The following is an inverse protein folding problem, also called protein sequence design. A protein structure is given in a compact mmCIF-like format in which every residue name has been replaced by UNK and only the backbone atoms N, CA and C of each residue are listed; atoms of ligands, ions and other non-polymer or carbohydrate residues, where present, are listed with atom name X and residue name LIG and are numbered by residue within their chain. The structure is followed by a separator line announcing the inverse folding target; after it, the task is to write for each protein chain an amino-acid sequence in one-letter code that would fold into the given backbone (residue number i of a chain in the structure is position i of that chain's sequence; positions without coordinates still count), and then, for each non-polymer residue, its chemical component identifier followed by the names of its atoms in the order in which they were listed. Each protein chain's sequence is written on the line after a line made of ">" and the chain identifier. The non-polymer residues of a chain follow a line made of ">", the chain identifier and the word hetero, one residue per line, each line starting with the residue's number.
data_IF_716645416935
#
_entry.id   IF_716645416935
#
_cell.length_a   1.000
_cell.length_b   1.000
_cell.length_c   1.000
_cell.angle_alpha   90.00
_cell.angle_beta   90.00
_cell.angle_gamma   90.00
#
_symmetry.space_group_name_H-M   'P 1'
#
loop_
_entity.id
_entity.type
_entity.pdbx_description
1 polymer ?
#
# COMPACT_ATOMS: atom_id res chain seq x y z
N UNK A 1 -5.92 -16.57 13.13
CA UNK A 1 -6.15 -15.36 12.63
C UNK A 1 -6.80 -14.92 11.78
N UNK A 2 -7.89 -14.00 12.14
CA UNK A 2 -8.13 -13.39 10.59
C UNK A 2 -7.60 -12.41 9.57
N UNK A 3 -7.53 -12.47 8.68
CA UNK A 3 -6.15 -11.44 7.45
C UNK A 3 -7.37 -10.89 6.74
N UNK A 4 -6.99 -9.45 6.35
CA UNK A 4 -8.12 -8.94 5.39
C UNK A 4 -7.03 -8.81 4.23
N UNK A 5 -7.14 -9.24 2.83
CA UNK A 5 -6.00 -8.73 1.74
C UNK A 5 -5.92 -6.75 1.27
N UNK A 6 -5.15 -6.76 1.31
CA UNK A 6 -5.14 -5.12 0.51
C UNK A 6 -4.21 -5.06 -0.23
N UNK A 7 -4.31 -4.00 -0.90
CA UNK A 7 -3.20 -3.67 -2.03
C UNK A 7 -2.38 -2.19 -1.71
N UNK A 8 -2.01 -2.32 -2.58
CA UNK A 8 -0.68 -0.59 -3.07
C UNK A 8 -0.37 -0.73 -4.48
N UNK A 9 -0.72 0.54 -5.17
CA UNK A 9 0.50 0.90 -6.27
C UNK A 9 1.70 1.47 -5.45
N UNK A 10 2.92 0.89 -6.16
CA UNK A 10 3.96 1.47 -5.79
C UNK A 10 4.86 1.71 -6.99
N UNK A 11 5.93 2.65 -6.44
CA UNK A 11 6.86 2.98 -7.89
C UNK A 11 8.10 2.10 -7.95
N UNK A 12 8.90 2.00 -8.72
CA UNK A 12 10.08 1.63 -8.90
C UNK A 12 11.24 1.66 -7.27
N UNK A 13 11.51 2.93 -6.86
CA UNK A 13 12.12 2.77 -5.38
C UNK A 13 11.69 2.54 -4.47
N UNK A 14 10.15 2.38 -4.36
CA UNK A 14 9.89 1.89 -3.33
C UNK A 14 9.46 0.33 -3.26
N UNK A 15 9.51 -0.31 -4.84
CA UNK A 15 9.79 -1.85 -4.88
C UNK A 15 10.78 -2.14 -4.42
N UNK A 16 12.18 -1.39 -4.66
CA UNK A 16 13.46 -1.86 -4.48
C UNK A 16 13.42 -1.89 -2.86
N UNK A 17 13.11 -1.09 -2.00
CA UNK A 17 13.28 -0.88 -0.90
C UNK A 17 12.44 -2.12 -0.06
N UNK A 18 11.37 -2.50 -0.50
CA UNK A 18 10.27 -3.64 -0.05
C UNK A 18 11.26 -4.74 -0.69
N UNK A 19 11.90 -5.04 -1.74
CA UNK A 19 12.87 -6.28 -2.40
C UNK A 19 14.19 -6.16 -1.21
N UNK A 20 14.43 -5.19 -0.53
CA UNK A 20 15.57 -5.26 0.02
C UNK A 20 15.43 -5.97 2.32
N UNK A 21 14.50 -5.49 2.22
CA UNK A 21 13.55 -5.88 3.07
C UNK A 21 12.79 -7.57 3.00
N UNK A 22 13.31 -8.03 2.22
CA UNK A 22 12.45 -9.29 1.94
C UNK A 22 11.13 -9.72 1.48
N UNK A 23 10.46 -7.85 1.41
CA UNK A 23 9.18 -8.41 1.25
C UNK A 23 8.21 -8.19 2.36
N UNK A 24 8.80 -7.89 3.42
CA UNK A 24 8.17 -8.19 5.12
C UNK A 24 7.42 -6.47 4.93
N UNK A 25 7.85 -5.75 4.53
CA UNK A 25 7.30 -4.13 4.86
C UNK A 25 7.74 -3.35 3.82
N UNK A 26 6.42 -2.22 4.38
CA UNK A 26 6.42 -0.78 3.32
C UNK A 26 7.71 0.38 4.41
N UNK A 27 8.41 0.61 3.61
CA UNK A 27 9.27 1.83 4.05
C UNK A 27 8.65 2.60 4.48
N UNK A 28 9.40 3.56 5.25
CA UNK A 28 8.62 4.88 5.81
C UNK A 28 8.48 6.22 5.08
N UNK A 29 7.52 6.03 5.48
CA UNK A 29 6.95 7.80 4.87
C UNK A 29 7.81 8.77 4.88
N UNK A 30 7.63 9.70 4.17
CA UNK A 30 8.57 10.88 3.76
C UNK A 30 7.90 11.63 4.63
N UNK A 31 8.68 13.22 5.13
CA UNK A 31 7.93 13.87 6.55
C UNK A 31 6.73 14.94 5.72
N UNK A 32 6.29 14.81 4.27
CA UNK A 32 5.49 15.83 3.33
C UNK A 32 4.51 14.73 3.71
N UNK A 33 4.54 13.15 3.73
CA UNK A 33 3.88 12.06 3.12
C UNK A 33 2.93 11.93 4.48
N UNK A 34 1.58 12.99 4.63
CA UNK A 34 1.25 12.62 6.16
C UNK A 34 0.47 11.17 6.43
N UNK A 35 0.28 10.51 5.49
CA UNK A 35 -0.73 9.31 5.09
C UNK A 35 0.22 8.23 4.25
N UNK A 36 0.30 6.11 5.22
CA UNK A 36 0.31 5.73 4.05
C UNK A 36 -1.42 4.51 3.81
N UNK A 37 -1.59 4.79 2.91
CA UNK A 37 -2.85 4.28 2.10
C UNK A 37 -3.12 2.87 1.26
N UNK A 38 -3.24 1.78 1.64
CA UNK A 38 -3.20 1.09 0.79
C UNK A 38 -5.12 0.38 1.03
N UNK A 39 -5.52 0.26 -0.81
CA UNK A 39 -6.67 0.31 -0.91
C UNK A 39 -7.15 -1.42 -0.95
N UNK A 40 -8.31 -1.97 -0.93
CA UNK A 40 -9.06 -2.71 -0.88
C UNK A 40 -9.12 -3.43 -2.19
N UNK A 41 -8.67 -3.12 -2.75
CA UNK A 41 -9.32 -3.36 -4.54
C UNK A 41 -8.19 -3.51 -5.30
N UNK A 42 -7.38 -4.54 -5.96
CA UNK A 42 -6.47 -4.38 -6.96
C UNK A 42 -6.92 -3.81 -8.29
N UNK A 43 -8.00 -3.97 -8.70
CA UNK A 43 -8.69 -3.13 -9.89
C UNK A 43 -8.26 -1.84 -10.20
N UNK A 44 -8.58 -0.97 -8.38
CA UNK A 44 -8.11 0.15 -8.14
C UNK A 44 -6.77 0.36 -8.23
N UNK A 45 -5.60 -0.14 -7.30
CA UNK A 45 -4.67 -0.15 -7.04
C UNK A 45 -3.60 -0.38 -8.89
N UNK A 46 -4.42 -0.76 -9.91
CA UNK A 46 -4.01 -1.38 -11.52
C UNK A 46 -4.32 0.26 -11.64
N UNK A 47 -5.64 0.84 -11.53
CA UNK A 47 -5.65 2.11 -12.29
C UNK A 47 -5.14 3.35 -11.57
N UNK A 48 -4.85 3.28 -10.47
CA UNK A 48 -3.41 4.12 -9.84
C UNK A 48 -2.01 4.03 -10.14
N UNK A 49 -1.56 2.27 -10.24
CA UNK A 49 -0.31 2.70 -10.90
C UNK A 49 -0.30 2.36 -12.24
N UNK A 50 -1.12 2.33 -13.40
CA UNK A 50 -1.47 2.80 -14.53
C UNK A 50 -1.35 4.05 -14.84
N UNK A 51 -1.74 4.93 -14.11
CA UNK A 51 -2.13 6.58 -14.14
C UNK A 51 -1.05 7.15 -14.13
N UNK A 52 -0.93 7.25 -12.15
CA UNK A 52 0.23 7.75 -11.66
C UNK A 52 1.74 7.70 -11.79
N UNK A 53 1.99 6.02 -11.68
CA UNK A 53 3.43 5.82 -11.64
C UNK A 53 3.89 5.78 -13.08
N UNK A 54 3.37 5.73 -13.72
CA UNK A 54 3.95 6.06 -15.32
C UNK A 54 3.99 7.32 -15.58
N UNK A 55 3.55 8.49 -15.10
CA UNK A 55 3.91 9.88 -15.02
C UNK A 55 4.49 10.41 -14.02
N UNK A 56 5.08 9.58 -12.82
CA UNK A 56 6.00 10.19 -12.40
C UNK A 56 7.61 9.81 -12.86
N UNK A 57 8.19 10.76 -12.81
CA UNK A 57 9.67 10.87 -13.42
C UNK A 57 10.33 10.27 -12.10
N UNK A 58 9.70 10.38 -10.70
CA UNK A 58 10.64 9.54 -9.46
C UNK A 58 10.65 8.84 -9.52
N UNK A 59 9.34 7.85 -10.14
CA UNK A 59 9.26 6.22 -10.18
C UNK A 59 9.40 5.61 -11.72
N UNK A 60 10.26 6.66 -12.33
CA UNK A 60 10.95 6.21 -13.54
C UNK A 60 10.14 5.45 -14.52
N UNK A 61 8.76 5.64 -14.72
CA UNK A 61 7.79 5.09 -14.90
C UNK A 61 7.17 4.30 -14.95
N UNK A 62 7.48 3.58 -13.96
CA UNK A 62 6.88 2.30 -13.28
C UNK A 62 6.15 2.07 -12.51
N UNK A 63 5.21 1.18 -12.66
CA UNK A 63 3.85 1.34 -11.87
C UNK A 63 3.66 -0.30 -11.28
N UNK A 64 3.78 -0.85 -10.46
CA UNK A 64 3.87 -2.25 -9.46
C UNK A 64 2.32 -1.95 -8.65
N UNK A 65 1.84 -3.22 -8.66
CA UNK A 65 0.80 -3.41 -8.11
C UNK A 65 0.90 -4.50 -6.90
N UNK A 66 1.31 -3.96 -5.61
CA UNK A 66 1.44 -5.40 -4.43
C UNK A 66 0.36 -5.66 -3.60
N UNK A 67 0.54 -7.07 -3.42
CA UNK A 67 -0.66 -7.33 -2.69
C UNK A 67 -0.07 -7.72 -1.04
N UNK A 68 -1.12 -7.85 -0.15
CA UNK A 68 -0.67 -8.30 1.23
C UNK A 68 -1.50 -8.33 2.22
N UNK A 69 -0.99 -9.49 3.07
CA UNK A 69 -2.67 -9.70 3.81
C UNK A 69 -2.13 -9.08 5.52
N UNK A 70 -3.01 -8.53 5.77
CA UNK A 70 -2.99 -7.79 7.39
C UNK A 70 -3.78 -8.31 8.24
N UNK A 71 -3.46 -8.37 9.40
CA UNK A 71 -4.27 -8.59 10.57
C UNK A 71 -5.50 -7.95 10.84
N UNK A 72 -6.95 -8.66 10.44
CA UNK A 72 -7.95 -7.39 10.87
C UNK A 72 -8.22 -6.76 11.67
N UNK A 73 -7.85 -7.07 12.85
CA UNK A 73 -7.59 -6.41 14.09
C UNK A 73 -7.02 -5.28 14.09
N UNK A 74 -5.36 -4.78 13.03
CA UNK A 74 -4.52 -3.33 13.06
C UNK A 74 -5.67 -3.34 12.03
N UNK A 75 -6.08 -3.67 10.59
CA UNK A 75 -6.83 -3.13 9.71
C UNK A 75 -8.14 -2.24 10.36
N UNK A 76 -9.06 -3.09 11.48
CA UNK A 76 -10.33 -2.32 12.08
C UNK A 76 -10.00 -1.02 12.37
N UNK A 77 -8.78 -0.55 12.74
CA UNK A 77 -8.25 0.44 13.38
C UNK A 77 -8.63 1.74 12.66
N UNK A 78 -8.72 1.37 11.43
CA UNK A 78 -8.95 2.57 10.49
C UNK A 78 -9.85 2.89 9.26
N UNK A 79 -11.02 3.64 9.14
CA UNK A 79 -12.18 3.90 8.57
C UNK A 79 -11.83 3.46 7.35
N UNK A 80 -12.44 2.53 6.66
CA UNK A 80 -12.44 2.75 4.78
C UNK A 80 -12.94 3.67 4.49
N UNK A 81 -12.49 4.60 3.71
CA UNK A 81 -12.96 5.64 2.81
C UNK A 81 -13.05 5.39 1.57
N UNK A 82 -14.11 5.80 1.18
CA UNK A 82 -14.35 6.06 -0.35
C UNK A 82 -13.67 7.30 -0.84
N UNK A 83 -12.82 7.08 -2.01
CA UNK A 83 -12.34 8.42 -2.45
C UNK A 83 -12.58 8.83 -3.92
N UNK A 84 -13.96 8.22 -4.11
CA UNK A 84 -14.07 8.34 -5.80
C UNK A 84 -15.17 7.49 -6.08
N UNK A 85 -15.20 6.77 -6.84
CA UNK A 85 -15.62 5.34 -7.80
C UNK A 85 -16.15 4.79 -6.08
N UNK A 86 -17.23 3.72 -6.86
CA UNK A 86 -17.95 2.67 -5.77
C UNK A 86 -16.58 1.40 -5.52
N UNK A 87 -15.60 1.04 -6.15
CA UNK A 87 -14.85 0.27 -5.57
C UNK A 87 -13.27 1.53 -5.32
N UNK A 88 -13.25 2.65 -4.91
CA UNK A 88 -11.97 3.65 -4.76
C UNK A 88 -12.40 3.75 -3.03
N UNK A 89 -11.86 2.38 -2.59
CA UNK A 89 -12.03 2.70 -1.21
C UNK A 89 -10.47 2.31 -0.52
N UNK A 90 -9.85 3.07 0.08
CA UNK A 90 -8.59 3.44 0.77
C UNK A 90 -8.92 3.32 2.52
N UNK A 91 -8.09 2.55 2.73
CA UNK A 91 -7.41 3.04 4.43
C UNK A 91 -6.62 4.11 4.59
N UNK A 92 -6.65 4.92 5.39
CA UNK A 92 -5.82 6.14 5.78
C UNK A 92 -4.75 6.04 7.52
N UNK A 93 -4.01 5.16 7.25
CA UNK A 93 -2.88 5.15 8.22
C UNK A 93 -1.95 6.03 9.04
N UNK A 94 -1.90 7.12 9.65
CA UNK A 94 -0.70 7.95 9.92
C UNK A 94 0.19 7.36 9.61
N UNK A 95 1.77 8.21 8.74
CA UNK A 95 2.78 7.81 8.83
C UNK A 95 3.07 7.12 10.14
N UNK A 96 3.30 7.70 11.24
CA UNK A 96 4.07 7.35 12.02
C UNK A 96 3.37 5.85 13.23
N UNK A 97 1.90 5.48 12.72
CA UNK A 97 1.55 4.29 12.52
C UNK A 97 1.72 3.15 11.68
N UNK A 98 2.78 3.37 10.82
CA UNK A 98 3.10 2.74 10.01
C UNK A 98 3.72 1.60 9.90
N UNK A 99 4.65 1.44 10.93
CA UNK A 99 5.49 1.04 11.30
C UNK A 99 4.91 -0.18 12.69
N UNK A 100 3.95 -0.09 13.27
CA UNK A 100 2.53 -0.80 13.99
C UNK A 100 2.23 -1.61 12.94
N UNK A 101 1.85 -0.91 11.66
CA UNK A 101 0.72 -1.61 10.67
C UNK A 101 1.70 -2.46 9.92
N UNK A 102 2.51 -2.38 9.54
CA UNK A 102 3.62 -3.40 8.57
C UNK A 102 4.02 -4.66 9.92
N UNK A 103 4.13 -4.56 11.14
CA UNK A 103 3.91 -5.08 11.82
C UNK A 103 2.71 -6.22 12.00
N UNK A 104 1.83 -5.95 11.75
CA UNK A 104 0.41 -7.11 11.22
C UNK A 104 0.22 -7.06 10.07
N UNK A 105 1.83 -6.85 9.03
CA UNK A 105 1.72 -8.01 7.89
C UNK A 105 1.50 -9.58 8.06
N UNK A 106 0.94 -10.23 7.65
CA UNK A 106 1.01 -11.77 7.75
C UNK A 106 1.58 -12.22 6.19
N UNK A 107 3.13 -12.73 5.91
CA UNK A 107 3.66 -13.33 4.69
C UNK A 107 4.18 -12.31 4.65
N UNK A 108 4.03 -12.34 3.04
CA UNK A 108 5.30 -11.35 2.35
C UNK A 108 4.52 -10.54 1.42
N UNK A 109 4.37 -9.48 1.08
CA UNK A 109 4.43 -8.04 0.35
C UNK A 109 4.81 -9.00 -0.91
N UNK A 110 3.40 -9.18 -2.17
CA UNK A 110 3.64 -10.17 -3.15
C UNK A 110 3.25 -9.07 -4.57
N UNK A 111 4.06 -8.94 -5.77
CA UNK A 111 3.78 -8.43 -6.80
C UNK A 111 2.62 -9.06 -7.55
N UNK A 112 1.45 -8.13 -8.09
CA UNK A 112 0.58 -8.43 -9.00
C UNK A 112 0.47 -7.81 -10.51
#
# INVERSE_FOLDING_TARGET
>A
MKTQTLYRPVGEKEMLLIIENDYKAFPPRLEWQPIFYPVLNEDYASEIAEKWNTRDEAGNYLGFVTRFEVLEEAVNKYPSRNVGAKNHNELWVPAEELEAFNQAITGKIEVT
#
